data_IF_276540964124
#
_entry.id   IF_276540964124
#
_cell.length_a   1.000
_cell.length_b   1.000
_cell.length_c   1.000
_cell.angle_alpha   90.00
_cell.angle_beta   90.00
_cell.angle_gamma   90.00
#
_symmetry.space_group_name_H-M   'P 1'
#
loop_
_entity.id
_entity.type
_entity.pdbx_description
1 polymer ?
#
# COMPACT_ATOMS: atom_id res chain seq x y z
N UNK A 1 -18.45 32.55 18.25
CA UNK A 1 -17.55 31.09 18.35
C UNK A 1 -16.68 31.54 16.97
N UNK A 2 -15.69 32.26 17.03
CA UNK A 2 -14.98 32.58 15.73
C UNK A 2 -14.43 31.43 14.95
N UNK A 3 -15.34 30.81 14.24
CA UNK A 3 -15.04 29.89 13.27
C UNK A 3 -13.14 29.26 12.90
N UNK A 4 -12.97 28.33 14.00
CA UNK A 4 -11.59 28.22 13.61
C UNK A 4 -11.28 27.40 12.03
N UNK A 5 -10.35 27.63 11.50
CA UNK A 5 -10.11 27.39 9.94
C UNK A 5 -10.16 25.86 10.03
N UNK A 6 -10.68 24.85 9.84
CA UNK A 6 -10.26 23.41 10.10
C UNK A 6 -9.88 22.88 9.23
N UNK A 7 -8.93 23.70 7.86
CA UNK A 7 -8.65 22.99 6.92
C UNK A 7 -7.11 22.50 7.32
N UNK A 8 -6.82 21.23 6.47
CA UNK A 8 -5.58 20.72 6.78
C UNK A 8 -4.15 21.76 6.92
N UNK A 9 -3.58 22.14 7.57
CA UNK A 9 -2.38 23.12 7.16
C UNK A 9 -1.47 22.23 7.12
N UNK A 10 -1.04 22.64 5.70
CA UNK A 10 0.65 21.82 5.24
C UNK A 10 1.75 22.68 5.24
N UNK A 11 2.85 22.51 5.26
CA UNK A 11 4.20 23.38 5.59
C UNK A 11 4.65 23.15 3.82
N UNK A 12 4.21 23.93 2.95
CA UNK A 12 5.06 24.00 1.93
C UNK A 12 6.81 23.86 1.86
N UNK A 13 7.49 22.93 0.99
CA UNK A 13 8.75 22.54 0.92
C UNK A 13 9.67 22.15 2.11
N UNK A 14 8.19 21.34 3.18
CA UNK A 14 8.80 20.28 3.93
C UNK A 14 9.74 19.58 3.86
N UNK A 15 9.12 18.57 2.55
CA UNK A 15 9.68 17.37 2.02
C UNK A 15 11.03 17.56 1.50
N UNK A 16 11.80 17.11 1.58
CA UNK A 16 12.80 16.98 0.64
C UNK A 16 12.92 15.61 -0.52
N UNK A 17 13.30 15.90 -1.60
CA UNK A 17 13.24 14.34 -2.61
C UNK A 17 13.38 13.21 -1.69
N UNK A 18 14.94 13.30 -0.78
CA UNK A 18 15.27 12.18 -0.11
C UNK A 18 14.32 12.10 0.77
N UNK A 19 13.98 12.95 1.79
CA UNK A 19 12.46 12.21 2.56
C UNK A 19 11.33 12.25 1.75
N UNK A 20 10.63 11.94 0.55
CA UNK A 20 9.89 11.53 0.06
C UNK A 20 10.14 10.59 -0.56
N UNK A 21 11.34 9.75 -1.33
CA UNK A 21 12.17 8.62 -1.38
C UNK A 21 11.92 7.97 -0.21
N UNK A 22 12.74 8.21 0.94
CA UNK A 22 12.85 7.47 2.03
C UNK A 22 11.10 7.42 2.58
N UNK A 23 10.06 8.14 2.42
CA UNK A 23 8.83 8.04 2.85
C UNK A 23 8.19 6.75 2.16
N UNK A 24 8.28 7.12 0.67
CA UNK A 24 7.72 5.55 -0.27
C UNK A 24 8.40 4.29 -0.21
N UNK A 25 9.54 4.30 -0.36
CA UNK A 25 10.14 3.08 0.05
C UNK A 25 9.96 2.19 1.38
N UNK A 26 9.95 3.36 2.50
CA UNK A 26 9.62 2.92 3.55
C UNK A 26 7.78 2.07 3.95
N UNK A 27 7.09 3.02 3.36
CA UNK A 27 5.87 2.17 3.17
C UNK A 27 5.90 0.86 2.13
N UNK A 28 6.40 0.86 1.23
CA UNK A 28 6.94 -0.06 0.30
C UNK A 28 7.47 -1.16 0.87
N UNK A 29 8.63 -1.30 1.80
CA UNK A 29 9.76 -2.36 2.04
C UNK A 29 8.45 -3.08 3.54
N UNK A 30 8.13 -2.00 4.03
CA UNK A 30 7.16 -2.69 5.09
C UNK A 30 6.70 -3.83 5.17
N UNK A 31 5.15 -2.85 3.89
CA UNK A 31 3.74 -3.71 3.34
C UNK A 31 4.54 -5.34 2.92
N UNK A 32 5.79 -4.91 1.94
CA UNK A 32 6.08 -5.69 0.99
C UNK A 32 6.95 -7.19 1.36
N UNK A 33 8.11 -7.06 1.50
CA UNK A 33 9.22 -8.22 0.80
C UNK A 33 8.92 -9.09 2.05
N UNK A 34 8.70 -8.63 3.41
CA UNK A 34 8.69 -8.85 4.87
C UNK A 34 7.57 -10.06 5.05
N UNK A 35 6.05 -9.48 4.49
CA UNK A 35 5.24 -10.02 4.84
C UNK A 35 4.42 -10.68 3.30
N UNK A 36 4.92 -10.45 2.47
CA UNK A 36 4.11 -11.09 0.94
C UNK A 36 5.30 -12.36 0.65
N UNK A 37 6.23 -12.58 1.09
CA UNK A 37 7.37 -13.35 0.41
C UNK A 37 6.82 -14.85 0.17
N UNK A 38 6.27 -15.77 1.83
CA UNK A 38 5.52 -16.82 1.98
C UNK A 38 4.78 -16.95 0.65
N UNK A 39 3.41 -15.52 1.23
CA UNK A 39 2.51 -16.26 0.17
C UNK A 39 2.54 -16.29 -1.08
N UNK A 40 3.26 -15.34 -1.45
CA UNK A 40 3.49 -15.69 -3.44
C UNK A 40 4.47 -16.99 -3.56
N UNK A 41 5.73 -17.22 -2.42
CA UNK A 41 6.25 -19.16 -2.83
C UNK A 41 4.87 -19.86 -3.07
N UNK A 42 3.93 -19.57 -1.43
CA UNK A 42 2.51 -20.77 -1.71
C UNK A 42 1.96 -20.74 -3.12
N UNK A 43 2.16 -19.50 -3.61
CA UNK A 43 1.10 -19.57 -5.54
C UNK A 43 1.46 -19.83 -6.25
N UNK A 44 3.45 -19.54 -6.30
CA UNK A 44 3.75 -20.06 -7.63
C UNK A 44 5.24 -20.70 -7.07
N UNK A 45 5.41 -21.46 -6.04
CA UNK A 45 6.60 -22.14 -6.08
C UNK A 45 8.06 -21.28 -5.99
N UNK A 46 9.11 -21.43 -6.33
CA UNK A 46 10.42 -21.37 -6.48
C UNK A 46 10.11 -19.86 -7.61
N UNK A 47 9.28 -19.62 -7.93
CA UNK A 47 9.58 -18.41 -9.27
C UNK A 47 8.96 -17.17 -8.43
N UNK A 48 8.50 -17.34 -7.19
CA UNK A 48 8.47 -15.78 -6.41
C UNK A 48 9.12 -14.76 -6.65
N UNK A 49 10.27 -14.84 -6.90
CA UNK A 49 11.08 -14.08 -7.24
C UNK A 49 11.36 -13.06 -8.44
N UNK A 50 10.87 -13.98 -9.47
CA UNK A 50 10.64 -13.66 -10.46
C UNK A 50 8.97 -13.25 -10.98
N UNK A 51 8.06 -13.31 -9.64
CA UNK A 51 6.60 -12.66 -9.92
C UNK A 51 6.94 -11.32 -9.29
N UNK A 52 7.78 -11.07 -8.41
CA UNK A 52 8.04 -10.01 -8.00
C UNK A 52 8.94 -9.09 -8.91
N UNK A 53 9.83 -9.49 -9.92
CA UNK A 53 9.95 -8.81 -11.19
C UNK A 53 9.09 -8.50 -12.07
N UNK A 54 7.71 -9.25 -12.13
CA UNK A 54 7.12 -9.06 -13.29
C UNK A 54 6.32 -7.88 -12.62
N UNK A 55 5.45 -7.95 -11.06
CA UNK A 55 5.02 -6.80 -10.54
C UNK A 55 6.30 -5.63 -10.71
N UNK A 56 7.10 -5.55 -10.62
CA UNK A 56 8.03 -4.35 -10.77
C UNK A 56 8.11 -3.83 -12.56
N UNK A 57 7.60 -4.44 -13.43
CA UNK A 57 7.41 -4.02 -14.44
C UNK A 57 6.32 -3.45 -14.46
N UNK A 58 4.96 -3.97 -14.21
CA UNK A 58 3.75 -3.67 -14.45
C UNK A 58 3.67 -2.33 -13.38
N UNK A 59 3.91 -2.34 -12.43
CA UNK A 59 4.19 -0.95 -11.55
C UNK A 59 5.05 0.34 -12.57
N UNK A 60 5.93 -0.08 -13.20
CA UNK A 60 6.62 0.62 -13.83
C UNK A 60 5.60 1.41 -14.86
N UNK A 61 4.97 0.64 -15.68
CA UNK A 61 4.03 1.09 -16.50
C UNK A 61 2.78 1.92 -15.89
N UNK A 62 2.37 1.79 -14.58
CA UNK A 62 1.40 2.12 -14.44
C UNK A 62 1.93 3.70 -13.29
N UNK A 63 3.12 3.53 -13.04
CA UNK A 63 3.60 4.95 -12.32
C UNK A 63 3.78 5.64 -13.65
N UNK A 64 3.92 5.64 -15.11
CA UNK A 64 4.07 6.58 -15.63
C UNK A 64 2.79 7.44 -15.76
N UNK A 65 1.72 6.86 -15.42
CA UNK A 65 0.11 7.56 -15.00
C UNK A 65 0.43 9.03 -13.82
N UNK A 66 1.05 8.13 -12.83
CA UNK A 66 1.02 8.89 -11.54
C UNK A 66 2.30 10.16 -11.79
N UNK A 67 3.20 9.82 -12.55
CA UNK A 67 4.23 10.74 -12.70
C UNK A 67 4.28 11.91 -13.30
N UNK A 68 3.27 11.46 -14.32
CA UNK A 68 2.18 12.51 -15.40
C UNK A 68 1.47 13.42 -15.15
N UNK A 69 0.50 12.79 -13.84
CA UNK A 69 -0.41 13.30 -13.31
C UNK A 69 -0.05 14.10 -12.36
N UNK A 70 1.02 13.72 -11.24
CA UNK A 70 1.98 14.34 -10.36
C UNK A 70 2.66 15.43 -10.57
N UNK A 71 3.28 15.64 -12.02
CA UNK A 71 3.93 16.96 -12.47
C UNK A 71 3.10 17.89 -13.02
N UNK A 72 1.92 17.62 -13.40
CA UNK A 72 0.99 18.32 -13.82
C UNK A 72 -0.20 19.24 -12.61
N UNK A 73 -0.30 18.10 -11.61
CA UNK A 73 -1.26 18.49 -10.51
C UNK A 73 -0.72 17.75 -8.99
N UNK A 74 0.55 18.36 -8.87
CA UNK A 74 0.96 18.17 -7.55
C UNK A 74 -0.13 18.78 -6.42
N UNK A 75 -0.16 17.87 -5.34
CA UNK A 75 -1.65 18.00 -4.72
C UNK A 75 -1.52 16.99 -3.37
N UNK A 76 -1.89 17.47 -1.90
CA UNK A 76 -1.87 16.61 -0.73
C UNK A 76 -2.92 15.80 -1.19
N UNK A 77 -3.98 16.44 -1.58
CA UNK A 77 -5.15 14.84 -2.24
C UNK A 77 -4.38 13.74 -2.77
N UNK A 78 -3.58 14.27 -3.76
CA UNK A 78 -2.50 12.70 -4.20
C UNK A 78 -3.69 12.57 -5.62
N UNK A 79 -3.86 10.78 -5.10
CA UNK A 79 -4.85 10.00 -6.37
C UNK A 79 -6.12 10.73 -6.13
N UNK A 80 -6.25 11.15 -4.81
CA UNK A 80 -8.55 11.21 -4.74
C UNK A 80 -8.24 12.79 -5.67
N UNK A 81 -7.44 13.70 -6.05
CA UNK A 81 -7.27 14.86 -6.82
C UNK A 81 -6.95 14.55 -8.12
N UNK A 82 -6.18 13.29 -9.03
CA UNK A 82 -6.40 13.05 -9.88
C UNK A 82 -7.91 12.17 -10.55
N UNK A 83 -7.97 11.53 -9.50
CA UNK A 83 -9.55 11.41 -10.18
C UNK A 83 -10.35 12.80 -10.40
N UNK A 84 -10.22 13.24 -9.31
CA UNK A 84 -11.01 14.44 -9.60
C UNK A 84 -11.00 15.20 -10.92
N UNK A 85 -9.83 15.57 -10.99
CA UNK A 85 -9.01 15.72 -12.19
C UNK A 85 -9.60 15.86 -13.52
N UNK A 86 -9.84 13.97 -13.21
CA UNK A 86 -10.05 13.27 -14.49
C UNK A 86 -12.04 12.97 -14.82
N UNK A 87 -12.38 12.80 -13.80
CA UNK A 87 -13.99 12.54 -13.74
C UNK A 87 -14.67 13.62 -13.39
N UNK A 88 -14.19 14.34 -12.72
CA UNK A 88 -14.61 15.85 -12.13
C UNK A 88 -15.84 15.35 -10.58
N UNK A 89 -16.33 16.28 -10.24
CA UNK A 89 -17.53 15.65 -8.94
C UNK A 89 -18.28 14.78 -9.30
N UNK A 90 -18.05 13.43 -9.80
CA UNK A 90 -18.99 12.63 -10.18
C UNK A 90 -18.94 11.24 -9.67
N UNK A 91 -20.02 9.99 -9.54
CA UNK A 91 -19.58 8.73 -9.21
C UNK A 91 -18.70 8.06 -9.38
N UNK A 92 -18.26 8.10 -10.63
CA UNK A 92 -16.45 7.48 -10.19
C UNK A 92 -15.36 8.09 -10.02
N UNK A 93 -15.25 9.24 -9.43
CA UNK A 93 -14.40 9.77 -8.65
C UNK A 93 -14.45 9.34 -7.10
N UNK A 94 -15.53 9.62 -6.31
CA UNK A 94 -16.33 9.09 -5.55
C UNK A 94 -15.78 8.04 -5.03
N UNK A 95 -16.20 7.02 -6.17
CA UNK A 95 -15.98 5.70 -5.41
C UNK A 95 -14.95 5.03 -5.96
N UNK A 96 -14.18 5.43 -7.28
CA UNK A 96 -11.85 4.62 -7.30
C UNK A 96 -11.77 5.56 -6.02
N UNK A 97 -11.74 6.77 -5.59
CA UNK A 97 -11.37 7.37 -4.64
C UNK A 97 -11.31 6.56 -2.93
N UNK A 98 -12.70 6.04 -2.81
CA UNK A 98 -13.20 5.38 -1.86
C UNK A 98 -12.36 3.90 -1.92
N UNK A 99 -12.20 3.27 -2.90
CA UNK A 99 -11.64 2.14 -3.63
C UNK A 99 -9.81 2.15 -3.12
N UNK A 100 -9.84 3.53 -3.61
CA UNK A 100 -8.14 3.59 -3.50
C UNK A 100 -7.91 3.74 -1.40
N UNK A 101 -8.72 4.35 -1.13
CA UNK A 101 -8.63 4.58 0.36
C UNK A 101 -8.75 3.39 1.26
N UNK A 102 -9.50 2.59 1.01
CA UNK A 102 -9.59 1.13 1.58
C UNK A 102 -8.30 0.18 1.54
N UNK A 103 -8.00 0.20 0.42
CA UNK A 103 -7.05 -0.15 -0.10
C UNK A 103 -5.94 -0.20 0.31
N UNK A 104 -5.69 1.49 0.69
CA UNK A 104 -4.61 1.98 2.19
C UNK A 104 -5.11 1.45 3.23
N UNK A 105 -5.78 1.43 3.95
CA UNK A 105 -6.42 1.20 5.27
C UNK A 105 -6.04 -0.02 5.40
N UNK A 106 -6.17 -1.65 4.44
CA UNK A 106 -6.41 -2.59 4.43
C UNK A 106 -4.79 -2.80 4.09
N UNK A 107 -3.62 -1.67 3.51
CA UNK A 107 -2.97 -1.93 3.74
C UNK A 107 -2.15 -1.85 5.05
N UNK A 108 -2.60 -0.72 5.98
CA UNK A 108 -2.07 -0.68 7.30
C UNK A 108 -2.59 -1.81 7.80
N UNK A 109 -3.26 -2.55 8.06
CA UNK A 109 -3.79 -3.38 9.02
C UNK A 109 -3.10 -4.93 8.58
N UNK A 110 -2.22 -5.57 7.54
CA UNK A 110 -1.51 -6.30 6.43
C UNK A 110 -0.25 -5.75 7.22
N UNK A 111 0.46 -4.34 7.08
CA UNK A 111 1.78 -4.34 7.75
C UNK A 111 1.73 -4.59 9.87
N UNK A 112 0.54 -4.25 10.07
CA UNK A 112 0.25 -4.43 12.10
C UNK A 112 0.15 -5.96 12.00
N UNK A 113 -0.30 -6.78 11.48
CA UNK A 113 -0.51 -8.25 11.41
C UNK A 113 1.13 -8.80 11.33
N UNK A 114 1.73 -8.07 10.02
CA UNK A 114 3.25 -8.51 9.74
C UNK A 114 4.15 -8.09 11.02
N UNK A 115 4.00 -6.94 11.51
CA UNK A 115 4.49 -6.93 12.78
C UNK A 115 3.90 -7.61 14.26
N UNK A 116 3.27 -8.13 14.22
CA UNK A 116 2.71 -9.18 14.89
C UNK A 116 3.28 -10.28 14.95
N UNK A 117 3.14 -10.99 13.65
CA UNK A 117 3.68 -12.26 12.92
C UNK A 117 4.98 -12.13 13.13
N UNK A 118 6.17 -11.19 13.39
CA UNK A 118 7.70 -10.94 13.14
C UNK A 118 8.06 -10.82 14.62
N UNK A 119 6.76 -10.01 15.41
CA UNK A 119 7.48 -9.58 17.05
C UNK A 119 7.19 -10.91 17.85
N UNK A 120 6.13 -11.77 17.83
CA UNK A 120 6.06 -13.13 18.28
C UNK A 120 7.24 -14.06 17.76
N UNK A 121 8.13 -14.19 16.90
CA UNK A 121 9.67 -14.72 16.64
C UNK A 121 10.66 -14.53 18.02
N UNK A 122 10.31 -13.87 17.85
CA UNK A 122 11.22 -13.57 19.33
C UNK A 122 10.85 -14.26 20.77
N UNK A 123 9.79 -14.80 20.63
CA UNK A 123 9.34 -15.53 22.11
C UNK A 123 8.57 -16.79 21.82
N UNK A 124 9.22 -17.96 22.47
CA UNK A 124 8.83 -19.25 22.13
C UNK A 124 7.22 -19.22 23.14
N UNK A 125 6.27 -19.25 22.02
CA UNK A 125 4.99 -18.99 22.44
C UNK A 125 4.43 -20.46 21.68
N UNK A 126 3.72 -20.96 22.22
CA UNK A 126 2.70 -22.02 21.37
C UNK A 126 1.77 -21.40 20.51
N UNK A 127 0.56 -21.09 20.87
CA UNK A 127 -0.78 -20.64 20.05
C UNK A 127 -0.85 -19.24 20.21
N UNK A 128 -0.40 -18.89 18.88
CA UNK A 128 0.05 -17.45 18.24
C UNK A 128 -1.32 -17.44 17.58
N UNK A 129 -2.24 -17.00 17.44
CA UNK A 129 -3.37 -17.04 16.66
C UNK A 129 -3.93 -15.65 17.24
N UNK A 130 -3.67 -15.53 18.59
CA UNK A 130 -5.06 -14.28 19.17
C UNK A 130 -3.53 -13.31 18.93
N UNK A 131 -2.11 -13.20 19.36
CA UNK A 131 -1.30 -12.82 19.75
C UNK A 131 -0.58 -11.88 18.41
N UNK A 132 -1.02 -12.78 17.49
CA UNK A 132 -0.42 -11.17 16.25
C UNK A 132 -1.59 -10.45 16.05
N UNK A 133 -2.83 -10.44 15.90
CA UNK A 133 -3.75 -9.27 15.86
C UNK A 133 -3.85 -8.39 17.02
N UNK A 134 -3.73 -9.02 18.78
CA UNK A 134 -3.33 -8.12 19.61
C UNK A 134 -2.20 -7.32 19.55
N UNK A 135 -0.90 -7.64 19.07
CA UNK A 135 0.14 -6.51 18.39
C UNK A 135 -0.38 -6.11 17.49
N UNK A 136 -0.70 -6.27 16.70
CA UNK A 136 -1.17 -5.49 15.14
C UNK A 136 -2.23 -4.40 15.97
N UNK A 137 -3.35 -4.23 16.78
CA UNK A 137 -3.76 -3.98 17.04
C UNK A 137 -3.51 -2.60 17.98
N UNK A 138 -2.13 -3.26 18.71
CA UNK A 138 -1.29 -2.53 20.08
C UNK A 138 -0.49 -1.54 19.12
N UNK A 139 0.30 -1.87 17.71
CA UNK A 139 0.83 -1.40 16.88
C UNK A 139 0.27 -0.16 16.48
N UNK A 140 -1.55 -0.18 16.10
CA UNK A 140 -1.94 0.84 14.87
C UNK A 140 -2.72 1.74 16.22
N UNK A 141 -2.79 1.56 17.13
CA UNK A 141 -3.15 2.46 18.23
C UNK A 141 -1.63 3.17 18.96
N UNK A 142 -0.73 2.97 19.08
CA UNK A 142 1.06 3.38 18.69
C UNK A 142 0.60 4.66 17.98
N UNK A 143 0.56 4.51 16.81
CA UNK A 143 0.66 5.14 15.75
C UNK A 143 -0.32 6.08 15.62
N UNK A 144 -1.77 5.53 16.34
CA UNK A 144 -3.10 7.01 16.22
C UNK A 144 -2.12 7.73 17.23
N UNK A 145 -2.01 7.82 18.15
CA UNK A 145 -1.30 8.22 19.46
C UNK A 145 -0.19 9.32 18.90
N UNK A 146 0.74 8.36 17.98
CA UNK A 146 1.40 9.09 17.74
C UNK A 146 1.27 10.50 16.29
N UNK A 147 0.01 9.66 15.24
CA UNK A 147 0.01 10.96 14.82
C UNK A 147 -1.24 12.06 15.12
N UNK A 148 -1.63 11.91 16.69
CA UNK A 148 -2.29 12.85 17.28
C UNK A 148 -1.36 14.04 17.81
N UNK A 149 -0.17 13.42 18.22
CA UNK A 149 0.82 13.90 18.43
C UNK A 149 1.84 15.09 17.52
N UNK A 150 1.66 16.44 17.47
CA UNK A 150 2.23 17.78 16.30
C UNK A 150 4.13 17.53 16.74
N UNK A 151 4.53 16.30 16.91
CA UNK A 151 5.54 16.34 17.60
C UNK A 151 6.74 16.33 16.81
N UNK A 152 7.48 17.34 16.20
CA UNK A 152 8.34 16.87 14.95
C UNK A 152 9.72 15.82 15.23
N UNK A 153 9.86 15.65 16.51
CA UNK A 153 11.00 14.73 16.69
C UNK A 153 10.21 13.00 16.14
N UNK A 154 8.84 12.86 15.51
CA UNK A 154 8.51 11.71 14.98
C UNK A 154 9.32 11.66 13.72
N UNK A 155 9.27 12.81 13.04
CA UNK A 155 9.62 12.58 11.85
C UNK A 155 11.26 12.42 11.31
N UNK A 156 11.74 12.91 12.41
CA UNK A 156 13.26 12.73 12.35
C UNK A 156 13.58 11.18 12.73
N UNK A 157 12.62 10.70 13.65
CA UNK A 157 13.30 9.69 14.00
C UNK A 157 12.76 8.78 12.97
N UNK A 158 11.98 8.96 12.22
CA UNK A 158 11.03 7.81 11.25
C UNK A 158 11.68 8.27 9.90
N UNK A 159 12.51 8.93 9.63
CA UNK A 159 13.81 9.26 8.62
C UNK A 159 14.98 8.16 8.91
N UNK A 160 15.06 8.48 10.07
CA UNK A 160 16.37 7.29 10.30
C UNK A 160 16.15 6.04 10.67
N UNK A 161 15.13 5.90 10.96
CA UNK A 161 14.70 4.26 10.57
C UNK A 161 14.91 3.96 9.66
N UNK A 162 14.23 4.62 8.38
CA UNK A 162 14.11 4.75 7.10
C UNK A 162 15.48 4.41 6.54
N UNK A 163 16.96 4.87 6.88
CA UNK A 163 17.65 4.40 6.63
C UNK A 163 18.83 3.20 6.50
N UNK A 164 18.58 2.93 8.38
CA UNK A 164 18.95 1.76 8.75
C UNK A 164 17.91 0.61 8.40
N UNK A 165 16.70 0.56 8.09
CA UNK A 165 16.23 -0.78 7.36
C UNK A 165 16.38 -0.74 5.86
N UNK A 166 16.97 0.45 5.32
CA UNK A 166 17.24 0.49 3.63
C UNK A 166 18.59 -0.67 3.77
N UNK A 167 19.39 0.11 4.65
CA UNK A 167 20.85 -0.28 4.61
C UNK A 167 21.05 -1.36 5.51
N UNK A 168 20.25 -2.36 6.11
CA UNK A 168 19.80 -3.40 6.87
C UNK A 168 19.08 -4.36 6.00
N UNK A 169 18.83 -3.96 5.13
CA UNK A 169 18.15 -5.31 4.03
C UNK A 169 19.21 -5.40 2.76
N UNK A 170 19.60 -4.55 2.53
CA UNK A 170 20.96 -4.22 1.80
C UNK A 170 21.90 -5.53 2.11
N UNK A 171 22.38 -4.96 3.14
CA UNK A 171 23.39 -6.23 3.84
C UNK A 171 22.71 -7.78 3.87
N UNK A 172 21.66 -8.08 4.19
CA UNK A 172 21.12 -9.17 4.06
C UNK A 172 20.93 -10.12 3.33
N UNK A 173 20.36 -9.31 2.04
CA UNK A 173 20.14 -9.72 0.59
C UNK A 173 21.81 -10.05 0.00
N UNK A 174 22.77 -8.85 0.15
CA UNK A 174 23.95 -9.28 -0.13
C UNK A 174 24.47 -10.10 0.23
N UNK A 175 24.69 -10.52 1.77
CA UNK A 175 25.27 -11.42 2.51
C UNK A 175 24.34 -12.93 2.41
N UNK A 176 22.98 -12.55 2.25
CA UNK A 176 22.55 -14.38 1.78
C UNK A 176 22.74 -14.62 0.45
N UNK A 177 23.12 -13.62 -0.46
CA UNK A 177 23.11 -14.31 -1.68
C UNK A 177 24.31 -14.73 -1.94
N UNK A 178 25.96 -14.12 -0.98
CA UNK A 178 26.94 -14.69 -1.26
C UNK A 178 27.18 -15.79 -0.58
N UNK A 179 26.26 -16.25 0.85
CA UNK A 179 26.35 -17.14 1.22
C UNK A 179 25.76 -18.86 0.36
N UNK A 180 24.59 -18.43 0.02
CA UNK A 180 24.33 -19.72 -1.49
C UNK A 180 25.48 -20.18 -1.95
N UNK A 181 25.37 -21.15 -1.82
CA UNK A 181 26.10 -22.43 -2.51
C UNK A 181 25.33 -22.73 -3.68
N UNK A 182 24.33 -22.68 -4.32
CA UNK A 182 24.03 -22.47 -5.45
C UNK A 182 22.26 -21.80 -5.39
N UNK A 183 22.12 -21.05 -6.92
CA UNK A 183 20.69 -20.37 -7.12
C UNK A 183 20.06 -21.44 -7.48
N UNK A 184 19.21 -22.27 -7.01
CA UNK A 184 18.27 -23.22 -7.86
C UNK A 184 17.16 -22.85 -7.81
N UNK A 185 16.84 -21.87 -9.11
CA UNK A 185 15.63 -21.81 -9.62
C UNK A 185 14.38 -22.74 -10.10
N UNK A 186 15.22 -23.92 -10.13
CA UNK A 186 14.26 -25.09 -11.10
C UNK A 186 13.48 -25.36 -9.99
N UNK A 187 12.21 -26.09 -11.09
CA UNK A 187 11.30 -27.07 -10.14
C UNK A 187 12.25 -29.00 -9.49
N UNK A 188 12.55 -28.41 -8.52
CA UNK A 188 12.56 -29.53 -7.74
C UNK A 188 11.57 -30.60 -7.71
N UNK A 189 12.02 -32.05 -7.32
CA UNK A 189 11.11 -33.10 -7.51
C UNK A 189 9.83 -32.57 -6.78
N UNK A 190 9.92 -31.89 -5.84
CA UNK A 190 8.89 -31.88 -4.67
C UNK A 190 7.90 -30.85 -4.86
N UNK A 191 8.44 -30.14 -5.76
CA UNK A 191 7.77 -28.81 -6.02
C UNK A 191 5.96 -28.74 -6.63
N UNK A 192 5.35 -28.16 -6.21
CA UNK A 192 3.75 -28.13 -7.04
C UNK A 192 4.44 -27.12 -7.93
N UNK A 193 3.87 -28.26 -9.40
CA UNK A 193 4.13 -27.43 -10.47
C UNK A 193 3.47 -26.17 -10.73
N UNK A 194 4.55 -25.09 -11.02
CA UNK A 194 3.42 -23.88 -11.33
C UNK A 194 2.18 -23.67 -12.30
N UNK A 195 1.95 -23.10 -11.91
CA UNK A 195 0.56 -23.08 -12.73
C UNK A 195 0.84 -20.94 -13.32
N UNK A 196 0.11 -20.51 -14.50
CA UNK A 196 0.27 -19.59 -14.88
C UNK A 196 -1.07 -18.57 -14.07
N UNK A 197 -1.47 -19.17 -13.82
CA UNK A 197 -2.55 -18.55 -12.51
C UNK A 197 -1.66 -18.59 -11.08
N UNK A 198 -1.52 -19.51 -10.68
CA UNK A 198 -0.29 -18.97 -9.48
C UNK A 198 0.52 -17.74 -9.28
N UNK A 199 1.40 -17.86 -10.86
CA UNK A 199 2.02 -16.79 -10.94
C UNK A 199 1.44 -15.77 -11.25
N UNK A 200 0.19 -15.72 -11.46
CA UNK A 200 -0.74 -14.05 -12.03
C UNK A 200 -0.53 -13.79 -10.51
N UNK A 201 -1.52 -14.58 -9.73
CA UNK A 201 -1.97 -14.43 -8.41
C UNK A 201 -0.38 -13.78 -7.57
N UNK A 202 0.57 -14.96 -7.59
CA UNK A 202 2.13 -14.17 -6.71
C UNK A 202 2.07 -12.68 -7.56
N UNK A 203 2.06 -12.23 -8.75
CA UNK A 203 2.24 -10.88 -9.43
C UNK A 203 1.26 -10.18 -8.86
N UNK A 204 0.20 -10.46 -8.98
CA UNK A 204 -0.68 -9.49 -7.90
C UNK A 204 -0.22 -9.04 -6.33
N UNK A 205 -0.05 -10.03 -5.57
CA UNK A 205 0.66 -9.93 -4.27
C UNK A 205 1.69 -8.88 -4.33
N UNK A 206 2.57 -8.95 -5.68
CA UNK A 206 4.13 -8.48 -5.46
C UNK A 206 3.30 -6.73 -6.02
N UNK A 207 2.84 -6.67 -7.00
CA UNK A 207 1.98 -5.24 -7.30
C UNK A 207 1.69 -4.52 -5.51
N UNK A 208 0.95 -5.29 -5.22
CA UNK A 208 1.08 -4.72 -3.50
C UNK A 208 1.77 -3.87 -3.01
N UNK A 209 2.95 -5.11 -3.21
CA UNK A 209 4.17 -4.62 -1.96
C UNK A 209 4.93 -3.67 -2.69
N UNK A 210 4.63 -2.95 -4.11
CA UNK A 210 5.12 -1.92 -4.89
C UNK A 210 4.20 -0.55 -4.75
N UNK A 211 3.02 -0.60 -4.84
CA UNK A 211 2.30 0.37 -4.59
C UNK A 211 2.60 1.00 -3.61
N UNK A 212 3.18 1.04 -2.44
CA UNK A 212 3.61 1.94 -1.49
C UNK A 212 4.09 3.78 -2.12
N UNK A 213 4.73 3.46 -2.92
CA UNK A 213 4.90 4.97 -4.00
C UNK A 213 4.03 5.86 -3.95
N UNK A 214 2.47 5.35 -3.53
CA UNK A 214 1.42 6.12 -3.86
C UNK A 214 1.63 6.90 -2.91
N UNK A 215 1.83 6.64 -1.52
CA UNK A 215 2.05 7.26 -0.17
C UNK A 215 2.59 8.53 -0.84
N UNK A 216 3.65 9.14 -1.91
CA UNK A 216 4.22 9.81 -2.05
C UNK A 216 3.42 10.92 -2.73
N UNK A 217 2.01 10.59 -3.77
CA UNK A 217 1.57 11.16 -4.20
C UNK A 217 0.47 12.19 -3.17
N UNK A 218 -0.07 11.84 -1.88
CA UNK A 218 -0.03 12.47 -0.92
C UNK A 218 0.83 13.50 -0.06
N UNK A 219 1.59 13.81 -0.95
CA UNK A 219 2.22 14.56 -0.11
C UNK A 219 2.82 15.70 -1.41
N UNK A 220 2.04 15.82 -2.11
CA UNK A 220 2.68 16.30 -3.10
C UNK A 220 2.77 18.07 -3.08
N UNK A 221 2.04 18.81 -2.07
CA UNK A 221 1.72 19.92 -1.61
C UNK A 221 3.33 20.17 -0.96
N UNK A 222 3.35 19.32 -0.15
CA UNK A 222 4.98 19.26 0.85
C UNK A 222 6.16 19.21 0.20
N UNK A 223 6.75 18.62 -0.86
CA UNK A 223 7.50 18.74 -1.75
C UNK A 223 8.14 20.09 -2.21
N UNK A 224 9.22 19.86 -1.55
CA UNK A 224 10.44 21.14 -2.41
C UNK A 224 10.15 21.04 -3.83
N UNK A 225 10.20 21.96 -4.79
CA UNK A 225 9.91 21.69 -6.21
C UNK A 225 9.24 20.39 -6.71
N UNK A 226 7.68 20.27 -6.86
CA UNK A 226 7.05 19.67 -6.56
C UNK A 226 6.66 18.76 -8.02
N UNK A 227 6.30 19.73 -9.00
CA UNK A 227 6.51 19.60 -10.16
C UNK A 227 7.34 18.64 -10.66
N UNK A 228 8.62 18.70 -10.19
CA UNK A 228 10.00 18.04 -10.71
C UNK A 228 10.63 17.05 -9.87
N UNK A 229 10.04 16.82 -8.49
CA UNK A 229 10.71 16.58 -7.71
C UNK A 229 9.55 14.84 -7.50
N UNK A 230 8.15 15.22 -7.21
CA UNK A 230 7.51 14.15 -7.34
C UNK A 230 7.57 13.04 -8.29
N UNK A 231 7.64 13.29 -9.52
CA UNK A 231 8.28 12.15 -10.37
C UNK A 231 9.17 11.51 -10.28
N UNK A 232 10.59 12.13 -9.58
CA UNK A 232 11.48 11.57 -9.12
C UNK A 232 11.97 10.81 -8.54
N UNK A 233 10.96 11.22 -7.15
CA UNK A 233 10.73 10.28 -5.81
C UNK A 233 10.18 9.15 -6.34
N UNK A 234 9.01 9.12 -7.02
CA UNK A 234 8.62 7.94 -7.69
C UNK A 234 9.19 6.83 -8.09
N UNK A 235 9.78 7.30 -9.33
CA UNK A 235 10.58 6.97 -9.95
C UNK A 235 11.84 6.05 -9.29
N UNK A 236 12.15 6.68 -8.42
CA UNK A 236 13.93 6.49 -7.59
C UNK A 236 13.38 5.32 -6.64
N UNK A 237 12.20 5.73 -5.70
CA UNK A 237 11.54 4.66 -5.22
C UNK A 237 11.40 3.54 -5.70
N UNK A 238 10.72 3.35 -6.55
CA UNK A 238 10.28 2.25 -7.06
C UNK A 238 11.41 1.25 -7.48
N UNK A 239 12.39 2.58 -8.40
CA UNK A 239 13.76 1.54 -8.41
C UNK A 239 14.41 0.76 -7.80
N UNK A 240 14.71 1.76 -6.84
CA UNK A 240 15.66 1.26 -5.39
C UNK A 240 14.59 -0.27 -4.95
N UNK A 241 13.20 0.07 -5.04
CA UNK A 241 12.58 -1.42 -4.31
C UNK A 241 12.43 -2.55 -5.43
N UNK A 242 12.67 -2.23 -6.12
CA UNK A 242 13.03 -3.32 -7.50
C UNK A 242 14.37 -4.38 -7.59
N UNK A 243 15.46 -3.05 -6.74
CA UNK A 243 16.83 -3.96 -6.97
C UNK A 243 16.66 -4.55 -5.20
N UNK A 244 15.96 -4.24 -4.28
CA UNK A 244 16.35 -4.24 -3.08
C UNK A 244 14.99 -5.81 -2.89
N UNK A 245 14.06 -5.69 -3.64
CA UNK A 245 12.97 -7.21 -3.65
C UNK A 245 13.38 -8.37 -4.47
N UNK A 246 14.52 -7.92 -5.28
CA UNK A 246 15.41 -8.71 -6.02
C UNK A 246 16.46 -9.43 -5.27
N UNK A 247 17.23 -8.69 -4.66
CA UNK A 247 18.02 -9.00 -3.63
C UNK A 247 17.77 -10.32 -2.88
N UNK A 248 16.50 -9.53 -2.06
CA UNK A 248 15.76 -10.34 -0.62
C UNK A 248 15.23 -11.38 -1.18
N UNK A 249 14.40 -11.17 -2.62
CA UNK A 249 13.69 -12.81 -3.10
C UNK A 249 14.49 -13.39 -3.47
N UNK A 250 15.55 -13.26 -4.08
CA UNK A 250 16.76 -14.36 -4.52
C UNK A 250 17.89 -14.97 -3.62
N UNK A 251 17.96 -14.03 -2.08
CA UNK A 251 18.31 -14.19 -1.12
C UNK A 251 17.48 -15.36 -0.49
N UNK A 252 16.40 -15.24 -0.03
CA UNK A 252 15.62 -16.29 0.45
C UNK A 252 15.24 -17.85 -0.56
N UNK A 253 15.20 -17.62 -1.81
CA UNK A 253 14.94 -18.38 -2.58
C UNK A 253 16.25 -19.26 -2.14
N UNK A 254 17.15 -18.73 -2.48
CA UNK A 254 18.63 -19.88 -2.37
C UNK A 254 18.77 -20.53 -0.81
N UNK A 255 18.39 -19.58 0.24
CA UNK A 255 19.07 -19.66 1.70
C UNK A 255 17.25 -21.10 2.21
N UNK A 256 16.46 -21.21 1.64
CA UNK A 256 15.47 -21.69 2.01
C UNK A 256 14.68 -22.78 1.36
N UNK A 257 14.61 -24.02 1.49
CA UNK A 257 14.05 -24.85 0.79
C UNK A 257 11.89 -24.12 0.66
N UNK A 258 11.93 -24.69 -0.43
CA UNK A 258 10.08 -24.05 -0.98
C UNK A 258 9.41 -24.78 0.46
N UNK A 259 9.67 -26.07 1.04
CA UNK A 259 8.56 -26.21 2.15
C UNK A 259 8.49 -25.35 3.49
N UNK A 260 10.05 -24.80 3.82
CA UNK A 260 10.65 -24.10 4.67
C UNK A 260 9.82 -22.71 4.65
N UNK A 261 10.14 -22.16 3.08
CA UNK A 261 9.11 -20.96 3.00
C UNK A 261 7.99 -20.59 3.31
N UNK A 262 7.18 -21.81 2.81
CA UNK A 262 5.79 -21.86 3.07
C UNK A 262 5.46 -22.11 4.68
N UNK A 263 6.30 -22.88 5.66
CA UNK A 263 6.09 -23.50 6.40
C UNK A 263 6.19 -22.26 7.29
N UNK A 264 7.28 -21.30 7.00
CA UNK A 264 7.45 -20.21 7.73
C UNK A 264 6.93 -18.90 7.27
N UNK A 265 6.26 -19.35 6.55
CA UNK A 265 5.01 -17.59 5.57
C UNK A 265 5.47 -16.48 5.91
N UNK A 266 4.73 -16.03 7.26
CA UNK A 266 4.57 -14.47 7.75
C UNK A 266 5.93 -14.29 7.84
N UNK A 267 7.04 -15.15 8.24
CA UNK A 267 8.19 -14.26 8.67
C UNK A 267 9.50 -15.03 8.27
N UNK A 268 9.33 -15.74 7.03
CA UNK A 268 10.17 -16.33 6.17
C UNK A 268 11.65 -15.41 5.57
N UNK A 269 11.38 -14.25 5.64
CA UNK A 269 12.91 -13.71 5.57
C UNK A 269 13.71 -13.35 6.70
N UNK A 270 13.13 -13.49 7.62
CA UNK A 270 13.65 -13.90 9.41
C UNK A 270 14.46 -15.17 9.33
N UNK A 271 13.21 -16.14 8.64
CA UNK A 271 14.00 -17.36 8.66
C UNK A 271 15.47 -17.71 7.71
N UNK A 272 15.02 -17.32 6.35
CA UNK A 272 16.17 -17.06 5.39
C UNK A 272 17.02 -16.18 6.07
N UNK A 273 17.39 -15.64 7.09
CA UNK A 273 18.69 -15.07 7.93
C UNK A 273 19.48 -16.15 8.65
N UNK A 274 18.89 -17.15 8.89
CA UNK A 274 19.35 -18.33 10.22
C UNK A 274 20.47 -19.23 9.49
N UNK A 275 20.93 -19.28 8.02
CA UNK A 275 21.98 -19.89 8.21
C UNK A 275 23.03 -19.13 7.96
N UNK A 276 23.42 -17.35 8.01
CA UNK A 276 24.37 -16.57 7.55
C UNK A 276 24.89 -16.53 9.58
N UNK A 277 24.01 -16.44 10.27
CA UNK A 277 24.37 -16.01 11.93
C UNK A 277 23.82 -17.04 12.92
N UNK A 278 23.06 -17.84 12.48
CA UNK A 278 22.36 -18.82 13.32
C UNK A 278 20.74 -17.58 14.12
N UNK A 279 20.55 -17.99 15.26
CA UNK A 279 19.90 -16.79 15.64
C UNK A 279 19.56 -15.31 15.67
N UNK A 280 21.04 -15.08 15.88
CA UNK A 280 21.27 -13.61 15.91
C UNK A 280 20.98 -12.61 14.73
N UNK A 281 20.90 -13.45 13.59
CA UNK A 281 20.89 -12.93 11.92
C UNK A 281 19.06 -12.76 12.02
N UNK A 282 18.38 -13.73 12.53
CA UNK A 282 16.81 -13.91 12.62
C UNK A 282 16.67 -12.70 13.56
N UNK A 283 17.09 -12.90 14.67
CA UNK A 283 16.14 -11.83 15.70
C UNK A 283 16.64 -9.96 15.09
N UNK A 284 18.04 -10.30 14.29
CA UNK A 284 18.07 -8.65 13.66
C UNK A 284 17.34 -8.66 12.70
N UNK A 285 16.78 -9.36 11.81
CA UNK A 285 15.74 -9.34 10.83
C UNK A 285 14.62 -9.03 11.40
N UNK A 286 14.25 -9.93 12.48
CA UNK A 286 12.74 -9.22 13.67
C UNK A 286 13.19 -8.24 13.53
N UNK A 287 13.60 -7.64 14.43
CA UNK A 287 13.70 -6.06 15.03
C UNK A 287 13.74 -5.40 13.53
N UNK A 288 14.12 -5.41 12.74
CA UNK A 288 14.34 -4.53 10.91
C UNK A 288 12.73 -4.64 10.66
N UNK A 289 12.41 -5.67 10.68
CA UNK A 289 10.98 -6.13 10.09
C UNK A 289 9.88 -5.03 11.20
N UNK A 290 10.08 -4.91 12.38
CA UNK A 290 9.82 -4.48 13.31
C UNK A 290 9.62 -3.17 13.40
N UNK A 291 10.60 -2.49 13.08
CA UNK A 291 10.72 -0.93 12.56
C UNK A 291 10.08 -0.39 11.49
N UNK A 292 10.69 -1.39 10.04
CA UNK A 292 10.06 -1.19 9.21
C UNK A 292 8.48 -1.22 8.56
N UNK A 293 7.79 -2.04 9.63
CA UNK A 293 6.45 -2.10 9.85
C UNK A 293 5.54 -0.83 10.18
N UNK A 294 6.05 -0.62 11.49
CA UNK A 294 5.94 0.53 12.17
C UNK A 294 5.80 1.80 11.29
N UNK A 295 7.39 2.07 11.07
CA UNK A 295 6.96 3.26 10.55
C UNK A 295 6.08 3.08 9.08
N UNK A 296 6.25 2.62 8.41
CA UNK A 296 5.79 2.28 7.36
C UNK A 296 4.07 2.48 7.73
N UNK A 297 3.06 1.67 8.94
CA UNK A 297 2.07 2.29 9.23
C UNK A 297 1.86 3.61 10.04
N UNK A 298 3.13 4.44 10.91
CA UNK A 298 3.10 5.71 11.04
C UNK A 298 2.51 6.48 10.18
N UNK A 299 3.42 6.32 8.87
CA UNK A 299 3.51 7.15 7.98
C UNK A 299 1.93 7.04 6.89
N UNK A 300 1.68 5.87 6.72
CA UNK A 300 0.57 5.49 6.30
C UNK A 300 -0.59 6.11 6.66
N UNK A 301 -0.70 5.54 7.62
CA UNK A 301 -2.00 6.37 8.60
C UNK A 301 -1.84 7.66 8.48
N UNK A 302 -0.91 8.63 8.81
CA UNK A 302 -1.25 10.06 8.22
C UNK A 302 -1.46 10.35 6.93
N UNK A 303 -0.88 9.75 5.94
CA UNK A 303 -1.39 9.94 4.25
C UNK A 303 -3.23 9.59 4.11
N UNK A 304 -2.84 8.55 4.82
CA UNK A 304 -4.70 8.03 4.36
C UNK A 304 -5.66 8.63 5.17
N UNK A 305 -5.42 9.20 6.29
CA UNK A 305 -6.48 10.48 6.81
C UNK A 305 -6.19 11.47 6.15
N UNK A 306 -4.87 12.16 5.52
CA UNK A 306 -5.32 13.18 4.89
C UNK A 306 -6.07 12.72 3.65
N UNK A 307 -5.82 12.14 3.01
CA UNK A 307 -6.59 12.13 1.47
C UNK A 307 -7.79 12.01 1.99
N UNK A 308 -8.23 11.21 3.32
CA UNK A 308 -9.99 10.99 3.46
C UNK A 308 -10.56 12.60 3.50
N UNK A 309 -9.84 13.79 4.37
CA UNK A 309 -9.89 15.06 4.87
C UNK A 309 -10.45 15.75 3.36
N UNK A 310 -9.17 15.46 2.45
CA UNK A 310 -9.20 16.18 1.26
C UNK A 310 -10.05 16.02 0.24
N UNK A 311 -10.73 14.90 0.32
CA UNK A 311 -11.86 14.19 -0.25
C UNK A 311 -13.49 14.71 0.17
N UNK A 312 -13.14 14.82 1.99
CA UNK A 312 -14.59 15.75 2.42
C UNK A 312 -14.71 17.09 2.21
N UNK A 313 -13.78 17.74 2.07
CA UNK A 313 -13.54 19.06 1.85
C UNK A 313 -13.90 19.69 0.33
N UNK A 314 -13.61 18.74 -0.83
CA UNK A 314 -14.07 18.58 -1.85
C UNK A 314 -15.60 18.27 -2.23
N UNK A 315 -16.31 18.27 -1.40
CA UNK A 315 -18.09 17.57 -0.85
C UNK A 315 -18.11 16.50 -1.68
N UNK A 316 -17.18 15.21 -1.99
CA UNK A 316 -17.05 14.26 -2.64
C UNK A 316 -17.09 12.70 -1.89
N UNK A 317 -17.00 13.04 -0.44
CA UNK A 317 -17.56 12.12 0.38
C UNK A 317 -18.14 12.71 1.79
N UNK A 318 -19.01 11.86 2.12
CA UNK A 318 -19.82 12.94 3.18
C UNK A 318 -19.11 12.54 4.51
N UNK A 319 -19.39 13.44 5.06
CA UNK A 319 -18.89 13.56 6.94
C UNK A 319 -19.50 14.16 7.92
N UNK A 320 -19.12 13.21 9.28
CA UNK A 320 -20.46 13.72 10.30
C UNK A 320 -19.16 13.94 11.11
N UNK A 321 -19.35 15.16 11.97
CA UNK A 321 -17.98 15.67 13.03
C UNK A 321 -18.26 14.28 14.16
N UNK A 322 -19.73 13.95 14.46
CA UNK A 322 -20.31 13.13 15.92
C UNK A 322 -19.40 13.86 16.89
N UNK A 323 -19.52 15.15 17.15
CA UNK A 323 -19.26 16.16 18.34
C UNK A 323 -17.36 15.83 18.61
N UNK A 324 -17.03 15.49 17.60
CA UNK A 324 -15.17 15.08 17.70
C UNK A 324 -15.09 16.50 17.91
N UNK A 325 -13.87 16.79 18.34
CA UNK A 325 -13.49 18.21 18.55
C UNK A 325 -11.81 18.09 17.61
N UNK A 326 -11.60 19.19 16.78
CA UNK A 326 -10.71 19.58 15.78
C UNK A 326 -11.16 19.66 14.54
N UNK A 327 -9.95 18.83 13.64
CA UNK A 327 -10.20 19.46 11.99
C UNK A 327 -10.47 18.41 11.86
N UNK A 328 -11.27 18.38 10.21
CA UNK A 328 -11.42 17.00 9.21
C UNK A 328 -10.49 15.81 9.42
N UNK A 329 -9.56 16.00 9.27
CA UNK A 329 -8.24 15.26 9.29
C UNK A 329 -8.02 14.75 10.52
N UNK A 330 -8.76 15.04 11.78
CA UNK A 330 -8.49 14.45 12.98
C UNK A 330 -9.87 13.18 13.31
N UNK A 331 -10.50 13.34 12.70
CA UNK A 331 -11.72 12.84 12.57
C UNK A 331 -11.28 11.68 11.56
N UNK A 332 -11.04 12.10 10.31
CA UNK A 332 -11.00 10.84 9.37
C UNK A 332 -9.56 9.98 9.64
N UNK A 333 -8.70 10.48 10.55
CA UNK A 333 -7.69 9.53 11.24
C UNK A 333 -7.94 8.65 11.58
N UNK A 334 -9.12 8.87 13.22
CA UNK A 334 -10.16 8.13 13.79
C UNK A 334 -10.96 6.94 13.02
N UNK A 335 -11.26 7.60 12.01
CA UNK A 335 -11.89 6.29 10.79
C UNK A 335 -11.26 5.68 9.92
N UNK A 336 -9.85 5.91 10.12
CA UNK A 336 -9.02 5.39 9.29
C UNK A 336 -8.38 4.09 10.22
N UNK A 337 -8.23 4.45 11.34
CA UNK A 337 -7.95 3.60 12.43
C UNK A 337 -8.67 2.97 12.94
N UNK A 338 -10.27 2.85 13.38
CA UNK A 338 -11.77 2.22 13.34
C UNK A 338 -11.38 0.96 12.89
N UNK A 339 -11.00 1.70 11.13
CA UNK A 339 -11.49 0.42 10.04
C UNK A 339 -10.19 -0.38 10.20
N UNK A 340 -9.12 0.09 10.32
CA UNK A 340 -7.62 -0.48 10.25
C UNK A 340 -8.00 -1.68 11.72
N UNK A 341 -8.01 -1.14 12.69
CA UNK A 341 -8.88 -1.75 13.98
C UNK A 341 -9.32 -3.10 13.74
N UNK A 342 -10.68 -3.15 13.00
CA UNK A 342 -11.08 -4.01 12.53
C UNK A 342 -10.85 -5.02 11.83
N UNK A 343 -10.30 -4.57 10.42
CA UNK A 343 -9.56 -5.70 9.97
C UNK A 343 -8.16 -6.30 10.24
N UNK A 344 -7.32 -5.77 11.28
CA UNK A 344 -6.49 -5.98 12.00
C UNK A 344 -6.98 -7.37 12.98
N UNK A 345 -8.62 -7.24 13.48
CA UNK A 345 -8.77 -8.27 14.39
C UNK A 345 -9.26 -9.35 14.14
N UNK A 346 -10.30 -9.05 13.23
CA UNK A 346 -10.77 -10.16 12.46
C UNK A 346 -10.76 -10.51 11.20
N UNK A 347 -9.78 -10.42 10.20
CA UNK A 347 -9.63 -10.72 9.02
C UNK A 347 -7.63 -11.38 8.99
N UNK A 348 -7.36 -12.59 8.80
CA UNK A 348 -6.20 -13.06 8.55
C UNK A 348 -5.36 -12.15 7.25
N UNK A 349 -4.07 -12.13 6.82
CA UNK A 349 -3.14 -11.68 5.96
C UNK A 349 -3.34 -11.60 4.88
N UNK A 350 -4.00 -13.00 4.45
CA UNK A 350 -3.80 -13.49 3.36
C UNK A 350 -5.35 -13.00 2.50
N UNK A 351 -6.46 -12.95 3.34
CA UNK A 351 -7.78 -11.99 3.09
C UNK A 351 -7.62 -10.59 3.22
N UNK A 352 -6.90 -9.91 4.45
CA UNK A 352 -6.36 -8.55 4.10
C UNK A 352 -5.47 -7.89 2.74
N UNK A 353 -4.79 -8.95 2.61
CA UNK A 353 -3.85 -8.70 1.36
C UNK A 353 -4.45 -8.39 -0.18
N UNK A 354 -5.19 -9.53 -0.21
CA UNK A 354 -6.33 -10.03 -1.46
C UNK A 354 -7.62 -9.03 -1.45
N UNK A 355 -8.25 -8.61 -0.69
CA UNK A 355 -9.12 -7.13 -0.69
C UNK A 355 -8.62 -6.51 -0.99
N UNK A 356 -7.09 -6.17 -0.49
CA UNK A 356 -6.07 -4.53 -0.79
C UNK A 356 -6.05 -4.56 -1.92
N UNK A 357 -5.54 -5.27 -3.08
CA UNK A 357 -5.15 -5.66 -3.96
C UNK A 357 -6.19 -5.45 -5.26
N UNK A 358 -7.29 -6.03 -5.20
CA UNK A 358 -8.76 -5.91 -6.19
C UNK A 358 -8.96 -4.37 -5.70
N UNK A 359 -9.41 -3.83 -4.75
CA UNK A 359 -9.72 -2.29 -4.87
C UNK A 359 -8.80 -1.71 -5.57
N UNK A 360 -7.26 -1.69 -5.29
CA UNK A 360 -6.70 -1.18 -6.02
C UNK A 360 -6.10 -1.06 -6.90
N UNK A 361 -5.65 -2.26 -7.92
CA UNK A 361 -6.03 -2.39 -9.35
C UNK A 361 -7.23 -2.24 -10.35
N UNK A 362 -8.46 -2.15 -9.54
CA UNK A 362 -9.72 -1.61 -10.39
C UNK A 362 -9.67 0.09 -10.16
N UNK A 363 -9.36 0.37 -9.24
CA UNK A 363 -9.04 2.29 -9.12
C UNK A 363 -7.79 2.47 -9.60
N UNK A 364 -6.53 1.68 -9.93
CA UNK A 364 -5.18 1.71 -10.63
C UNK A 364 -6.01 2.02 -12.83
N UNK A 365 -6.23 1.19 -12.95
CA UNK A 365 -7.19 0.96 -14.04
C UNK A 365 -8.10 1.99 -14.41
N UNK A 366 -8.77 2.77 -13.42
CA UNK A 366 -9.68 3.68 -13.75
C UNK A 366 -8.67 5.22 -13.73
N UNK A 367 -7.34 5.54 -13.01
CA UNK A 367 -6.76 6.44 -13.13
C UNK A 367 -6.11 6.11 -14.25
N UNK A 368 -5.29 4.94 -14.95
CA UNK A 368 -4.66 5.01 -16.25
C UNK A 368 -6.08 5.36 -17.68
N UNK A 369 -7.03 5.35 -17.11
CA UNK A 369 -8.06 5.53 -18.41
C UNK A 369 -8.70 6.78 -18.42
N UNK A 370 -8.82 7.69 -17.57
CA UNK A 370 -8.50 8.91 -16.85
C UNK A 370 -8.44 9.81 -17.38
N UNK A 371 -6.82 9.02 -17.30
CA UNK A 371 -5.38 10.06 -18.09
C UNK A 371 -5.31 9.57 -19.40
N UNK A 372 -6.31 8.61 -20.26
CA UNK A 372 -6.20 7.97 -21.78
C UNK A 372 -7.43 8.84 -21.98
N UNK A 373 -8.64 8.90 -21.59
CA UNK A 373 -9.86 9.76 -22.16
C UNK A 373 -9.82 11.12 -22.18
N UNK A 374 -9.06 11.65 -20.84
CA UNK A 374 -9.85 12.82 -20.07
C UNK A 374 -8.62 13.77 -20.03
N UNK A 375 -7.55 13.47 -19.79
CA UNK A 375 -6.13 14.14 -18.82
C UNK A 375 -5.15 13.95 -20.27
N UNK A 376 -4.66 13.16 -21.52
CA UNK A 376 -4.43 13.23 -21.96
C UNK A 376 -3.25 14.13 -22.52
N UNK A 377 -3.85 15.31 -23.19
CA UNK A 377 -3.34 15.99 -24.07
C UNK A 377 -2.98 17.18 -23.03
N UNK A 378 -3.55 17.59 -22.09
CA UNK A 378 -3.39 18.30 -20.57
C UNK A 378 -2.04 17.56 -19.55
N UNK A 379 -1.73 16.86 -19.95
CA UNK A 379 -0.30 15.53 -18.95
C UNK A 379 0.64 15.90 -20.10
N UNK A 380 0.45 15.64 -21.12
CA UNK A 380 1.30 15.34 -22.36
C UNK A 380 1.64 13.85 -21.69
N UNK A 381 0.66 12.96 -21.68
CA UNK A 381 1.00 11.33 -21.78
C UNK A 381 0.93 10.79 -23.05
N UNK A 382 1.54 9.53 -23.42
CA UNK A 382 1.63 8.94 -24.47
C UNK A 382 0.68 7.86 -23.81
N UNK A 383 -0.37 7.88 -24.94
CA UNK A 383 -2.15 6.73 -25.07
C UNK A 383 -1.19 5.73 -24.89
N UNK A 384 -0.30 4.72 -25.40
CA UNK A 384 0.48 3.80 -25.71
C UNK A 384 1.30 3.35 -24.12
N UNK A 385 1.52 4.13 -23.17
CA UNK A 385 1.88 3.64 -21.85
C UNK A 385 0.84 2.96 -20.93
N UNK A 386 0.04 4.19 -20.91
CA UNK A 386 -1.17 3.69 -20.05
C UNK A 386 -2.38 2.18 -20.30
N UNK A 387 -1.93 2.42 -21.73
CA UNK A 387 -3.25 1.54 -22.42
C UNK A 387 -2.67 0.04 -21.98
N UNK A 388 -0.79 0.03 -22.01
CA UNK A 388 -0.45 -1.12 -21.64
C UNK A 388 -0.59 -1.62 -19.96
N UNK A 389 -0.51 -0.62 -19.17
CA UNK A 389 -0.46 -1.18 -17.97
C UNK A 389 -1.88 -1.27 -17.45
N UNK A 390 -3.43 -0.63 -18.31
CA UNK A 390 -4.41 -1.10 -17.97
C UNK A 390 -4.87 -2.82 -18.49
N UNK A 391 -4.40 -3.15 -19.77
CA UNK A 391 -3.86 -4.43 -20.06
C UNK A 391 -3.44 -5.35 -19.14
N UNK A 392 -2.13 -4.84 -18.35
CA UNK A 392 -1.36 -5.64 -17.19
C UNK A 392 -2.01 -6.09 -16.34
N UNK A 393 -2.84 -4.73 -15.74
CA UNK A 393 -3.51 -5.10 -14.46
C UNK A 393 -4.67 -5.67 -14.86
N UNK A 394 -5.00 -5.66 -16.16
CA UNK A 394 -6.82 -6.55 -15.88
C UNK A 394 -6.13 -7.72 -15.97
N UNK A 395 -5.29 -8.13 -16.82
CA UNK A 395 -4.48 -9.48 -16.83
C UNK A 395 -4.26 -10.11 -15.56
N UNK A 396 -3.60 -9.21 -14.80
CA UNK A 396 -3.11 -9.68 -13.43
C UNK A 396 -4.59 -10.47 -12.32
N UNK A 397 -5.08 -9.29 -12.56
CA UNK A 397 -6.24 -8.84 -11.83
C UNK A 397 -7.18 -10.42 -12.18
N UNK A 398 -7.62 -9.86 -13.44
CA UNK A 398 -8.52 -11.64 -14.28
C UNK A 398 -7.69 -13.28 -13.20
N UNK A 399 -6.23 -12.76 -13.34
CA UNK A 399 -5.55 -14.09 -12.44
C UNK A 399 -5.84 -14.46 -11.26
N UNK A 400 -5.77 -13.41 -10.52
CA UNK A 400 -5.67 -13.15 -8.79
C UNK A 400 -7.27 -13.52 -8.48
N UNK A 401 -8.46 -13.18 -9.15
CA UNK A 401 -9.43 -13.21 -8.98
C UNK A 401 -9.82 -14.97 -9.24
N UNK A 402 -9.68 -15.37 -10.18
CA UNK A 402 -9.39 -16.49 -10.77
C UNK A 402 -9.03 -17.41 -9.93
N UNK A 403 -8.13 -17.24 -8.89
CA UNK A 403 -7.18 -17.72 -7.86
C UNK A 403 -7.62 -17.74 -6.28
N UNK A 404 -8.49 -16.87 -6.69
CA UNK A 404 -9.17 -16.28 -5.52
C UNK A 404 -10.59 -17.08 -5.39
N UNK A 405 -11.13 -17.25 -6.64
CA UNK A 405 -12.54 -18.10 -6.94
C UNK A 405 -12.53 -19.91 -6.21
N UNK A 406 -11.47 -20.13 -6.40
CA UNK A 406 -11.03 -21.42 -6.45
C UNK A 406 -10.27 -21.77 -4.55
N UNK A 407 -9.51 -20.59 -4.68
CA UNK A 407 -9.03 -20.77 -3.06
C UNK A 407 -9.65 -20.45 -1.78
N UNK A 408 -10.17 -19.33 -2.16
CA UNK A 408 -10.98 -18.76 -1.23
C UNK A 408 -12.20 -17.66 -1.49
N UNK A 409 -13.20 -17.93 -2.28
CA UNK A 409 -14.60 -17.22 -2.85
C UNK A 409 -14.95 -16.26 -1.90
N UNK A 410 -15.06 -16.12 -0.16
CA UNK A 410 -15.53 -15.26 0.60
C UNK A 410 -14.50 -14.01 -0.07
N UNK A 411 -13.63 -13.91 -0.03
CA UNK A 411 -12.55 -12.70 -0.44
C UNK A 411 -13.90 -11.78 -1.60
N UNK A 412 -14.38 -12.64 -2.59
CA UNK A 412 -14.81 -12.00 -3.21
C UNK A 412 -16.25 -11.65 -3.56
N UNK A 413 -16.96 -12.02 -2.57
CA UNK A 413 -17.67 -11.99 -1.99
C UNK A 413 -18.17 -10.78 -1.61
N UNK A 414 -17.05 -10.21 -0.27
CA UNK A 414 -16.52 -9.40 0.69
C UNK A 414 -16.06 -8.38 -0.31
N UNK A 415 -15.27 -8.46 -1.30
CA UNK A 415 -15.17 -7.10 -1.79
C UNK A 415 -15.93 -7.25 -2.63
N UNK A 416 -16.89 -7.73 -3.32
CA UNK A 416 -18.19 -7.20 -3.71
C UNK A 416 -19.67 -6.48 -3.39
N UNK A 417 -19.61 -7.29 -1.91
CA UNK A 417 -20.48 -6.40 -1.20
C UNK A 417 -19.96 -4.85 -0.59
N UNK A 418 -18.65 -5.01 -0.24
CA UNK A 418 -18.40 -3.59 -0.18
C UNK A 418 -18.39 -2.62 -1.24
N UNK A 419 -17.60 -3.34 -2.35
CA UNK A 419 -17.77 -2.10 -3.53
C UNK A 419 -19.57 -1.80 -3.50
N UNK A 420 -20.17 -2.68 -3.89
CA UNK A 420 -21.57 -2.41 -3.65
C UNK A 420 -22.16 -1.19 -3.11
N UNK A 421 -21.84 -1.47 -1.44
CA UNK A 421 -22.20 -0.86 -0.83
C UNK A 421 -21.47 0.76 -0.74
N UNK A 422 -19.78 1.13 -1.04
CA UNK A 422 -19.85 2.19 -1.82
C UNK A 422 -20.05 2.52 -2.49
N UNK A 423 -20.80 2.40 -3.75
CA UNK A 423 -21.61 2.88 -4.98
C UNK A 423 -22.60 3.38 -4.20
N UNK A 424 -23.44 2.03 -3.90
CA UNK A 424 -25.29 2.95 -3.33
C UNK A 424 -24.66 3.87 -2.55
N UNK A 425 -23.63 3.76 -1.43
CA UNK A 425 -23.76 4.81 -0.69
C UNK A 425 -23.13 6.06 -1.18
N UNK A 426 -22.59 6.31 -2.20
CA UNK A 426 -21.78 7.46 -3.30
C UNK A 426 -23.20 7.66 -4.05
N UNK A 427 -24.03 6.98 -4.42
CA UNK A 427 -25.20 7.68 -5.35
C UNK A 427 -26.07 8.18 -4.40
N UNK A 428 -26.63 7.60 -3.67
CA UNK A 428 -27.63 8.37 -2.88
C UNK A 428 -26.91 9.81 -2.01
N UNK A 429 -25.63 9.63 -1.85
CA UNK A 429 -24.88 11.45 -0.77
C UNK A 429 -25.11 12.28 -2.26
N UNK A 430 -24.42 11.51 -3.18
CA UNK A 430 -24.27 12.88 -4.65
C UNK A 430 -25.76 13.49 -5.25
N UNK A 431 -26.46 12.12 -5.27
CA UNK A 431 -28.15 12.68 -5.58
C UNK A 431 -29.03 13.65 -4.83
N UNK A 432 -28.50 13.10 -3.00
CA UNK A 432 -28.96 14.47 -2.16
C UNK A 432 -28.16 15.91 -2.54
N UNK A 433 -26.90 15.60 -2.73
CA UNK A 433 -26.12 17.08 -3.29
C UNK A 433 -26.49 17.63 -4.02
N UNK A 434 -26.97 17.28 -5.65
CA UNK A 434 -27.28 17.79 -6.60
C UNK A 434 -28.47 18.20 -6.69
N UNK A 435 -29.72 17.51 -5.91
CA UNK A 435 -30.97 18.35 -5.50
C UNK A 435 -30.88 19.28 -4.85
N UNK A 436 -30.34 19.36 -3.60
CA UNK A 436 -30.11 21.22 -2.71
C UNK A 436 -29.48 21.71 -3.90
N UNK A 437 -28.67 21.75 -4.77
CA UNK A 437 -27.70 22.76 -5.45
C UNK A 437 -29.08 23.27 -6.58
N UNK A 438 -29.76 22.28 -6.82
CA UNK A 438 -30.39 22.70 -7.67
C UNK A 438 -31.67 23.50 -7.09
N UNK A 439 -32.09 23.24 -5.89
CA UNK A 439 -33.19 24.00 -4.70
C UNK A 439 -32.58 25.67 -4.35
N UNK A 440 -31.43 25.78 -4.00
CA UNK A 440 -30.42 27.00 -3.76
C UNK A 440 -31.10 28.09 -5.18
N UNK A 441 -30.12 27.71 -6.53
CA UNK A 441 -30.64 27.93 -7.71
C UNK A 441 -31.97 28.51 -8.04
N UNK A 442 -32.89 27.94 -7.32
CA UNK A 442 -34.34 28.31 -7.78
C UNK A 442 -34.91 29.27 -7.27
N UNK A 443 -34.22 29.78 -5.63
CA UNK A 443 -34.70 30.80 -4.45
C UNK A 443 -33.81 31.86 -5.23
N UNK A 444 -33.01 32.15 -5.93
CA UNK A 444 -32.06 33.44 -6.31
C UNK A 444 -32.43 33.84 -7.44
N UNK A 445 -33.75 33.46 -7.37
CA UNK A 445 -34.27 34.27 -9.38
C UNK A 445 -35.71 34.86 -8.77
#
# INVERSE_FOLDING_TARGET
MVGQDRTPQYKENSLSLVGAVALGTGVMIGAGIFALTGQMAEMTGRLFPLAFLAAAVIVSFSAYSYVKMSNTFPSAGGIGMYLQKAYGPTLPTTFHALLMYFSMVIAQSFLARTFGSYTLELFDLGDRSLFVPLLGVGLLLIAFLINLSANRLIETVASVLGFIKIGGIIVFGIVGVFIADSIEMGAGNDAPTPTITGFLGATALGILAFKGFTTITNSGSELKDPKRNLGKAITISIALCVVIYALVGFAVASNLSLPEIIETQDYSLAAAARPALGEAAVAFTVILAMLATAGGIIASVFAVSRMLAMLTEMKLVPHRHFHMPGSVQKHTLVYTIVFGLVLTAFFDLSRIAALGIIFYLIMDMAIHWGVLRHLKDRVGANPVIPSIAILLDAVVLIGFLWVKAISDPMVLIVAGVVMATLLLGEWIFLSKRDASNDSEHSHTH
#
